data_IF_074687229290
#
_entry.id   IF_074687229290
#
_cell.length_a   1.000
_cell.length_b   1.000
_cell.length_c   1.000
_cell.angle_alpha   90.00
_cell.angle_beta   90.00
_cell.angle_gamma   90.00
#
_symmetry.space_group_name_H-M   'P 1'
#
loop_
_entity.id
_entity.type
_entity.pdbx_description
1 polymer ?
#
# COMPACT_ATOMS: atom_id res chain seq x y z
N UNK A 1 -29.75 -0.38 1.52
CA UNK A 1 -28.20 -1.05 1.15
C UNK A 1 -28.21 -2.26 2.11
N UNK A 2 -27.16 -3.48 2.28
CA UNK A 2 -27.58 -4.67 3.01
C UNK A 2 -26.63 -4.21 4.09
N UNK A 3 -27.09 -4.47 5.59
CA UNK A 3 -26.29 -4.38 6.76
C UNK A 3 -25.27 -4.86 6.53
N UNK A 4 -23.51 -3.73 7.03
CA UNK A 4 -22.24 -4.18 7.33
C UNK A 4 -22.48 -5.17 8.01
N UNK A 5 -22.28 -6.35 8.26
CA UNK A 5 -21.86 -7.12 9.24
C UNK A 5 -20.38 -7.44 8.93
N UNK A 6 -20.20 -7.30 10.88
CA UNK A 6 -18.96 -6.98 11.00
C UNK A 6 -18.10 -8.53 10.45
N UNK A 7 -17.21 -8.44 9.63
CA UNK A 7 -16.27 -9.62 9.44
C UNK A 7 -14.87 -10.30 10.73
N UNK A 8 -15.21 -11.43 11.06
CA UNK A 8 -14.01 -10.99 11.58
C UNK A 8 -12.05 -11.47 10.83
N UNK A 9 -10.99 -10.65 11.27
CA UNK A 9 -9.97 -10.40 10.56
C UNK A 9 -8.61 -10.15 11.53
N UNK A 10 -7.64 -9.91 10.58
CA UNK A 10 -6.60 -9.68 11.58
C UNK A 10 -6.11 -8.04 11.42
N UNK A 11 -5.41 -7.58 12.43
CA UNK A 11 -5.11 -6.54 12.43
C UNK A 11 -3.56 -6.71 12.38
N UNK A 12 -2.91 -6.03 11.92
CA UNK A 12 -1.54 -6.01 11.63
C UNK A 12 -1.31 -4.50 11.77
N UNK A 13 -0.24 -4.09 12.96
CA UNK A 13 -0.48 -2.68 13.20
C UNK A 13 1.09 -2.53 13.29
N UNK A 14 1.61 -2.06 12.15
CA UNK A 14 3.28 -1.97 12.45
C UNK A 14 3.51 -0.29 12.01
N UNK A 15 4.01 0.25 13.36
CA UNK A 15 4.02 1.91 12.95
C UNK A 15 4.83 2.18 11.86
N UNK A 16 5.51 1.84 11.03
CA UNK A 16 6.65 1.95 10.17
C UNK A 16 6.88 0.98 9.12
N UNK A 17 6.44 1.13 7.73
CA UNK A 17 7.16 0.25 6.55
C UNK A 17 7.47 0.64 5.66
N UNK A 18 8.46 0.31 4.91
CA UNK A 18 9.14 0.79 3.80
C UNK A 18 8.10 0.42 2.58
N UNK A 19 7.47 1.34 1.59
CA UNK A 19 6.47 1.05 0.73
C UNK A 19 6.95 -0.29 -0.12
N UNK A 20 7.96 -0.47 -0.62
CA UNK A 20 8.61 -1.64 -1.27
C UNK A 20 8.00 -2.94 -0.31
N UNK A 21 8.76 -3.43 0.89
CA UNK A 21 8.37 -4.20 1.57
C UNK A 21 7.02 -4.40 2.36
N UNK A 22 5.73 -3.01 2.28
CA UNK A 22 4.53 -3.34 2.43
C UNK A 22 3.40 -3.33 1.13
N UNK A 23 4.61 -3.69 0.00
CA UNK A 23 3.74 -4.03 -1.40
C UNK A 23 4.06 -5.58 -1.48
N UNK A 24 5.33 -6.34 -1.07
CA UNK A 24 5.36 -7.75 -0.86
C UNK A 24 4.85 -8.27 0.08
N UNK A 25 4.95 -7.44 1.35
CA UNK A 25 3.96 -8.31 2.46
C UNK A 25 2.39 -8.37 2.28
N UNK A 26 1.89 -7.11 1.47
CA UNK A 26 0.46 -7.04 0.84
C UNK A 26 0.08 -8.46 -0.53
N UNK A 27 1.01 -8.26 -0.99
CA UNK A 27 0.84 -9.76 -2.12
C UNK A 27 1.35 -11.25 -1.41
N UNK A 28 1.93 -11.27 -0.52
CA UNK A 28 2.25 -12.31 0.38
C UNK A 28 0.97 -12.67 1.04
N UNK A 29 -0.11 -11.66 1.58
CA UNK A 29 -0.90 -12.17 2.37
C UNK A 29 -2.15 -12.44 1.72
N UNK A 30 -2.38 -12.04 0.52
CA UNK A 30 -3.07 -11.78 -0.94
C UNK A 30 -3.23 -13.57 -1.32
N UNK A 31 -1.99 -14.12 -1.57
CA UNK A 31 -1.68 -15.19 -2.02
C UNK A 31 -1.99 -16.29 -0.85
N UNK A 32 -2.06 -15.73 0.63
CA UNK A 32 -1.93 -16.47 1.90
C UNK A 32 -3.45 -16.57 1.51
N UNK A 33 -4.44 -15.66 1.81
CA UNK A 33 -5.45 -15.46 1.80
C UNK A 33 -6.46 -16.22 0.75
N UNK A 34 -5.66 -15.82 -0.31
CA UNK A 34 -6.50 -17.24 -1.61
C UNK A 34 -6.63 -18.52 -1.42
N UNK A 35 -5.50 -18.37 -0.75
CA UNK A 35 -5.17 -20.55 -0.46
C UNK A 35 -6.06 -20.83 1.20
N UNK A 36 -6.76 -19.73 1.63
CA UNK A 36 -7.37 -20.35 2.92
C UNK A 36 -6.30 -20.46 3.67
N UNK A 37 -5.43 -19.87 4.09
CA UNK A 37 -3.97 -20.20 5.39
C UNK A 37 -4.41 -18.88 5.96
N UNK A 38 -4.86 -17.30 5.63
CA UNK A 38 -5.75 -16.32 6.69
C UNK A 38 -6.52 -16.12 6.36
N UNK A 39 -7.35 -15.62 7.41
CA UNK A 39 -8.19 -14.60 7.20
C UNK A 39 -8.00 -13.32 6.45
N UNK A 40 -9.02 -12.25 6.45
CA UNK A 40 -8.97 -11.14 5.83
C UNK A 40 -8.19 -10.09 6.60
N UNK A 41 -7.17 -9.78 6.36
CA UNK A 41 -6.22 -8.98 7.32
C UNK A 41 -5.83 -7.22 6.78
N UNK A 42 -6.20 -6.57 7.54
CA UNK A 42 -6.12 -5.46 7.85
C UNK A 42 -4.64 -4.69 8.45
N UNK A 43 -3.76 -3.98 7.26
CA UNK A 43 -2.22 -3.94 7.58
C UNK A 43 -2.79 -1.94 7.62
N UNK A 44 -2.09 -1.45 9.27
CA UNK A 44 -2.16 -0.41 9.27
C UNK A 44 -0.85 0.40 9.47
N UNK A 45 0.18 1.19 8.78
CA UNK A 45 1.32 1.50 8.88
C UNK A 45 1.41 3.23 8.29
N UNK A 46 2.45 3.47 8.02
CA UNK A 46 3.78 4.75 7.53
C UNK A 46 4.76 4.26 7.16
N UNK A 47 4.97 4.76 5.92
CA UNK A 47 5.85 4.92 4.86
C UNK A 47 6.78 5.98 4.99
N UNK A 48 7.71 5.54 4.60
CA UNK A 48 9.25 6.89 4.08
C UNK A 48 7.93 7.88 2.83
N UNK A 49 8.42 8.42 2.49
CA UNK A 49 7.94 9.61 1.55
C UNK A 49 7.81 9.25 0.26
N UNK A 50 6.35 8.58 -0.84
CA UNK A 50 6.54 8.10 -1.44
C UNK A 50 5.38 8.46 -2.57
N UNK A 51 5.29 8.79 -3.59
CA UNK A 51 4.53 8.73 -4.71
C UNK A 51 4.24 7.56 -5.91
N UNK A 52 3.46 7.03 -5.56
CA UNK A 52 2.13 5.51 -5.92
C UNK A 52 2.18 5.89 -7.50
N UNK A 53 2.18 5.52 -8.19
CA UNK A 53 1.94 5.58 -9.79
C UNK A 53 0.36 4.23 -9.84
N UNK A 54 -0.37 5.02 -9.76
CA UNK A 54 -1.63 4.04 -10.24
C UNK A 54 -2.19 4.11 -11.71
N UNK A 55 -3.30 2.90 -12.09
CA UNK A 55 -3.57 2.47 -13.42
C UNK A 55 -3.62 3.29 -14.40
N UNK A 56 -4.06 4.73 -13.81
CA UNK A 56 -4.53 5.70 -14.47
C UNK A 56 -3.52 7.12 -14.47
N UNK A 57 -2.74 6.72 -13.90
CA UNK A 57 -1.41 8.28 -13.53
C UNK A 57 -1.17 8.12 -15.54
N UNK A 58 -0.71 9.63 -15.04
CA UNK A 58 -0.66 10.13 -16.50
C UNK A 58 0.74 10.74 -16.08
N UNK A 59 2.04 10.95 -17.14
CA UNK A 59 3.11 11.82 -17.07
C UNK A 59 2.76 12.77 -16.77
N UNK A 60 1.75 13.74 -17.11
CA UNK A 60 1.23 15.28 -16.45
C UNK A 60 1.42 15.49 -15.32
N UNK A 61 0.85 14.31 -14.60
CA UNK A 61 0.49 14.71 -12.90
C UNK A 61 1.64 15.07 -11.99
N UNK A 62 2.77 14.22 -12.55
CA UNK A 62 4.21 13.57 -12.06
C UNK A 62 5.65 14.24 -12.10
N UNK A 63 5.63 14.05 -13.12
CA UNK A 63 7.38 14.42 -14.25
C UNK A 63 7.58 15.34 -14.37
N UNK A 64 6.64 17.19 -14.44
CA UNK A 64 7.10 18.06 -14.21
C UNK A 64 7.78 18.61 -12.99
N UNK A 65 7.32 18.02 -12.24
CA UNK A 65 7.73 18.20 -10.57
C UNK A 65 8.85 17.13 -9.94
N UNK A 66 9.04 16.03 -10.90
CA UNK A 66 9.70 14.99 -10.77
C UNK A 66 11.41 15.30 -9.93
N UNK A 67 11.84 16.02 -10.63
CA UNK A 67 13.07 16.38 -10.52
C UNK A 67 13.78 17.06 -8.79
N UNK A 68 12.29 17.99 -9.11
CA UNK A 68 12.65 18.75 -7.08
C UNK A 68 12.00 17.63 -5.93
N UNK A 69 10.82 16.68 -6.11
CA UNK A 69 10.75 15.68 -5.55
C UNK A 69 11.76 14.40 -5.38
N UNK A 70 12.60 14.48 -6.24
CA UNK A 70 13.48 13.77 -6.34
C UNK A 70 14.40 14.04 -5.44
N UNK A 71 14.80 15.28 -5.06
CA UNK A 71 15.85 16.37 -4.29
C UNK A 71 15.26 16.26 -2.99
N UNK A 72 13.78 15.68 -3.04
CA UNK A 72 13.45 16.10 -1.60
C UNK A 72 13.18 14.34 -0.83
N UNK A 73 14.27 13.66 -1.42
CA UNK A 73 14.41 12.27 -1.16
C UNK A 73 12.83 11.26 -1.09
N UNK A 74 11.96 11.84 -1.65
CA UNK A 74 10.68 11.72 -2.05
C UNK A 74 10.62 10.14 -3.59
N UNK A 75 10.47 8.84 -3.52
CA UNK A 75 10.34 8.09 -3.54
C UNK A 75 9.30 7.99 -5.22
N UNK A 76 10.11 7.18 -6.18
CA UNK A 76 8.32 7.05 -7.30
C UNK A 76 8.42 5.48 -7.32
N UNK A 77 7.47 4.89 -7.07
CA UNK A 77 6.46 4.03 -7.11
C UNK A 77 5.49 2.71 -8.37
#
# INVERSE_FOLDING_TARGET
MPPNQPHPGHLLSIPFLPFVDSLELQQSLVAKRLAAQVPDTLILTEHDSVLTLGRTTKPDHWEPHWSELKNQGIHLH
#
